data_IF_472063089259
#
_entry.id   IF_472063089259
#
_cell.length_a   1.000
_cell.length_b   1.000
_cell.length_c   1.000
_cell.angle_alpha   90.00
_cell.angle_beta   90.00
_cell.angle_gamma   90.00
#
_symmetry.space_group_name_H-M   'P 1'
#
loop_
_entity.id
_entity.type
_entity.pdbx_description
1 polymer ?
#
# COMPACT_ATOMS: atom_id res chain seq x y z
N UNK A 1 28.55 46.63 -14.19
CA UNK A 1 28.70 46.45 -12.76
C UNK A 1 26.86 45.84 -12.88
N UNK A 2 26.22 44.66 -12.10
CA UNK A 2 25.43 44.38 -11.43
C UNK A 2 24.19 44.63 -12.26
N UNK A 3 23.18 43.68 -12.82
CA UNK A 3 22.62 42.65 -12.78
C UNK A 3 21.75 42.59 -11.40
N UNK A 4 20.47 42.47 -12.13
CA UNK A 4 19.49 42.24 -11.17
C UNK A 4 18.03 41.62 -12.57
N UNK A 5 17.89 40.59 -12.93
CA UNK A 5 16.90 39.96 -13.86
C UNK A 5 16.04 39.35 -12.69
N UNK A 6 15.02 39.75 -12.14
CA UNK A 6 13.76 39.72 -11.20
C UNK A 6 12.87 38.56 -11.99
N UNK A 7 13.30 37.45 -12.40
CA UNK A 7 12.32 36.39 -13.12
C UNK A 7 11.65 36.28 -11.86
N UNK A 8 10.58 36.07 -11.25
CA UNK A 8 9.23 35.78 -10.73
C UNK A 8 9.27 34.23 -11.16
N UNK A 9 9.62 33.09 -10.75
CA UNK A 9 9.60 32.17 -10.79
C UNK A 9 8.28 31.48 -9.88
N UNK A 10 7.29 31.33 -10.47
CA UNK A 10 5.92 30.51 -9.92
C UNK A 10 6.89 29.36 -9.59
N UNK A 11 7.14 28.78 -8.57
CA UNK A 11 7.44 27.18 -8.23
C UNK A 11 5.75 26.25 -7.45
N UNK A 12 5.66 26.18 -9.45
CA UNK A 12 4.30 25.05 -9.10
C UNK A 12 5.39 23.89 -8.98
N UNK A 13 5.31 23.36 -7.59
CA UNK A 13 5.59 22.01 -6.82
C UNK A 13 4.75 21.24 -7.38
N UNK A 14 5.31 20.76 -8.72
CA UNK A 14 4.31 19.43 -9.42
C UNK A 14 4.63 18.12 -8.64
N UNK A 15 3.85 17.69 -7.60
CA UNK A 15 3.91 16.69 -7.06
C UNK A 15 4.44 15.62 -7.85
N UNK A 16 5.60 15.38 -8.87
CA UNK A 16 5.74 14.00 -9.69
C UNK A 16 4.85 12.76 -8.49
N UNK A 17 3.74 12.62 -9.31
CA UNK A 17 2.99 10.67 -9.35
C UNK A 17 4.60 9.63 -9.80
N UNK A 18 5.29 9.36 -9.03
CA UNK A 18 5.90 8.19 -9.18
C UNK A 18 5.61 7.00 -9.49
N UNK A 19 5.13 6.92 -10.49
CA UNK A 19 4.16 5.40 -10.58
C UNK A 19 5.39 4.55 -10.46
N UNK A 20 5.14 3.77 -8.78
CA UNK A 20 6.18 2.75 -8.26
C UNK A 20 5.76 1.53 -9.33
N UNK A 21 6.63 0.89 -9.73
CA UNK A 21 6.81 -0.40 -10.79
C UNK A 21 5.78 -1.21 -9.75
N UNK A 22 4.16 -1.39 -10.13
CA UNK A 22 3.59 -2.58 -9.90
C UNK A 22 4.13 -3.67 -10.72
N UNK A 23 4.68 -4.70 -10.04
CA UNK A 23 5.17 -6.07 -10.78
C UNK A 23 3.45 -6.77 -10.87
N UNK A 24 3.38 -6.47 -12.15
CA UNK A 24 2.27 -7.04 -12.38
C UNK A 24 2.43 -8.87 -12.09
N UNK A 25 1.74 -9.05 -10.65
CA UNK A 25 1.40 -10.92 -10.02
C UNK A 25 -0.26 -10.87 -9.57
N UNK A 26 -0.71 -10.61 -10.83
CA UNK A 26 -2.08 -11.12 -10.31
C UNK A 26 -1.97 -12.80 -10.21
N UNK A 27 -2.62 -13.10 -8.89
CA UNK A 27 -3.05 -14.20 -8.15
C UNK A 27 -4.05 -14.87 -8.86
N UNK A 28 -3.85 -16.26 -9.15
CA UNK A 28 -4.94 -17.32 -10.15
C UNK A 28 -5.46 -17.81 -8.92
N UNK A 29 -6.88 -18.34 -9.16
CA UNK A 29 -8.21 -19.21 -8.76
C UNK A 29 -6.74 -20.90 -8.62
N UNK A 30 -6.38 -21.17 -7.60
CA UNK A 30 -5.51 -22.43 -7.18
C UNK A 30 -4.20 -22.29 -6.92
N UNK A 31 -3.71 -21.02 -6.86
CA UNK A 31 -2.26 -20.98 -6.44
C UNK A 31 -2.35 -20.90 -5.10
N UNK A 32 -1.32 -21.69 -4.56
CA UNK A 32 -1.23 -21.45 -3.22
C UNK A 32 -0.79 -20.15 -3.01
N UNK A 33 -1.49 -19.83 -1.61
CA UNK A 33 -1.21 -18.92 -0.57
C UNK A 33 0.03 -18.48 -0.62
N UNK A 34 0.62 -17.28 -0.37
CA UNK A 34 2.07 -16.62 -0.54
C UNK A 34 2.54 -16.94 1.31
N UNK A 35 3.63 -17.57 1.42
CA UNK A 35 4.40 -17.30 2.92
C UNK A 35 5.20 -16.79 2.98
N UNK A 36 4.56 -15.27 3.74
CA UNK A 36 5.08 -14.27 3.96
C UNK A 36 4.70 -14.12 5.25
N UNK A 37 5.26 -13.19 6.28
CA UNK A 37 5.00 -12.84 7.43
C UNK A 37 4.40 -11.16 7.59
N UNK A 38 3.56 -11.41 8.16
CA UNK A 38 2.64 -10.27 8.14
C UNK A 38 2.73 -9.65 9.97
N UNK A 39 2.39 -8.34 10.56
CA UNK A 39 2.52 -8.45 11.53
C UNK A 39 1.38 -7.99 12.32
N UNK A 40 0.68 -8.48 12.89
CA UNK A 40 -0.33 -8.29 13.72
C UNK A 40 -0.10 -7.50 15.24
N UNK A 41 -1.06 -6.03 15.22
CA UNK A 41 -1.25 -5.00 16.76
C UNK A 41 0.12 -4.82 16.81
N UNK A 42 1.08 -5.52 17.14
CA UNK A 42 2.81 -5.06 17.29
C UNK A 42 3.91 -5.24 16.32
N UNK A 43 4.50 -4.92 16.58
CA UNK A 43 5.72 -5.49 15.49
C UNK A 43 6.47 -6.67 15.92
N UNK A 44 6.22 -7.22 17.20
CA UNK A 44 6.59 -8.49 17.86
C UNK A 44 6.07 -9.05 17.40
N UNK A 45 4.68 -9.67 16.92
CA UNK A 45 3.69 -10.46 16.42
C UNK A 45 3.54 -11.00 15.01
N UNK A 46 4.93 -11.66 14.36
CA UNK A 46 4.71 -12.16 13.35
C UNK A 46 3.76 -13.54 12.90
N UNK A 47 3.15 -13.28 12.19
CA UNK A 47 1.90 -14.25 11.74
C UNK A 47 2.25 -14.24 9.94
N UNK A 48 2.25 -15.46 10.12
CA UNK A 48 2.55 -16.45 8.95
C UNK A 48 1.31 -16.38 7.85
N UNK A 49 1.13 -16.13 7.22
CA UNK A 49 -0.22 -16.10 6.33
C UNK A 49 -0.42 -17.52 5.90
N UNK A 50 0.13 -18.57 5.05
CA UNK A 50 -0.07 -19.45 5.02
C UNK A 50 -0.21 -20.58 5.92
N UNK A 51 0.17 -19.68 7.18
CA UNK A 51 -0.42 -21.35 8.55
C UNK A 51 -1.81 -20.57 8.50
N UNK A 52 -2.17 -19.56 8.75
CA UNK A 52 -3.31 -18.86 8.96
C UNK A 52 -4.34 -19.84 8.19
N UNK A 53 -4.73 -19.83 6.84
CA UNK A 53 -5.09 -20.73 5.87
C UNK A 53 -4.57 -22.18 5.61
N UNK A 54 -4.02 -22.90 6.55
CA UNK A 54 -3.68 -24.32 7.14
C UNK A 54 -4.57 -24.97 7.35
N UNK A 55 -5.80 -25.71 6.50
CA UNK A 55 -6.66 -26.71 7.66
C UNK A 55 -7.73 -26.04 7.69
N UNK A 56 -8.04 -24.29 7.33
CA UNK A 56 -9.47 -23.32 7.60
C UNK A 56 -9.67 -22.73 6.03
N UNK A 57 -11.08 -23.02 6.39
CA UNK A 57 -11.71 -21.50 4.98
C UNK A 57 -11.68 -20.79 5.56
N UNK A 58 -10.48 -19.33 4.95
CA UNK A 58 -10.60 -18.12 5.48
C UNK A 58 -10.58 -17.03 3.81
N UNK A 59 -11.30 -16.01 4.53
CA UNK A 59 -11.43 -15.08 2.95
C UNK A 59 -10.26 -13.66 3.79
N UNK A 60 -9.21 -13.38 2.79
CA UNK A 60 -8.35 -12.10 2.94
C UNK A 60 -8.90 -10.86 2.00
N UNK A 61 -8.32 -9.97 2.43
CA UNK A 61 -8.77 -8.89 1.53
C UNK A 61 -7.63 -7.24 2.48
N UNK A 62 -7.20 -6.93 0.75
CA UNK A 62 -6.42 -6.35 0.92
C UNK A 62 -6.98 -4.58 0.86
N UNK A 63 -6.34 -3.73 1.71
CA UNK A 63 -6.74 -2.13 1.62
C UNK A 63 -5.66 -1.20 1.20
N UNK A 64 -5.91 -0.03 0.39
CA UNK A 64 -4.75 0.28 0.14
C UNK A 64 -3.93 1.04 1.57
N UNK A 65 -4.38 1.35 2.36
CA UNK A 65 -3.72 1.88 3.62
C UNK A 65 -5.06 1.99 4.93
N UNK A 66 -4.01 2.16 6.31
CA UNK A 66 -5.43 1.92 7.55
C UNK A 66 -6.05 3.06 7.21
N UNK A 67 -7.10 3.70 7.68
CA UNK A 67 -8.17 4.77 7.78
C UNK A 67 -8.27 5.71 6.35
N UNK A 68 -7.99 4.63 5.09
CA UNK A 68 -7.73 5.38 3.67
C UNK A 68 -9.82 5.81 3.46
N UNK A 69 -10.31 6.84 3.04
CA UNK A 69 -11.99 7.03 3.06
C UNK A 69 -12.32 5.96 2.17
N UNK A 70 -13.57 5.56 3.06
CA UNK A 70 -13.92 4.14 2.52
C UNK A 70 -13.81 3.00 3.24
N UNK A 71 -12.90 3.36 4.08
CA UNK A 71 -12.19 1.57 4.40
C UNK A 71 -12.62 1.46 6.30
N UNK A 72 -12.71 2.80 6.88
CA UNK A 72 -12.82 2.72 8.56
C UNK A 72 -14.49 2.97 8.66
N UNK A 73 -15.36 3.17 8.40
CA UNK A 73 -16.38 3.98 8.34
C UNK A 73 -17.49 4.26 6.60
N UNK A 74 -18.21 3.57 6.46
CA UNK A 74 -19.36 3.36 5.23
C UNK A 74 -20.42 4.24 5.94
N UNK A 75 -20.77 5.47 6.02
CA UNK A 75 -21.22 6.39 6.37
C UNK A 75 -22.72 5.73 7.20
N UNK A 76 -22.78 6.13 8.57
CA UNK A 76 -23.73 6.12 9.36
C UNK A 76 -23.59 7.54 9.94
#
# INVERSE_FOLDING_TARGET
>A
MFNSLRRAAFVTCSRSFSSGSTRNMPIKAGDPVPSVEVCESTPGDKVNVAELFKGKTGVLFAVPGAFTPGCSKVRR
#
